data_IF_408878137208
#
_entry.id   IF_408878137208
#
_cell.length_a   1.000
_cell.length_b   1.000
_cell.length_c   1.000
_cell.angle_alpha   90.00
_cell.angle_beta   90.00
_cell.angle_gamma   90.00
#
_symmetry.space_group_name_H-M   'P 1'
#
loop_
_entity.id
_entity.type
_entity.pdbx_description
1 polymer ?
#
# COMPACT_ATOMS: atom_id res chain seq x y z
N UNK A 1 64.17 -40.53 4.95
CA UNK A 1 64.56 -40.14 6.19
C UNK A 1 63.07 -39.83 6.31
N UNK A 2 63.02 -39.88 7.71
CA UNK A 2 61.89 -38.85 8.26
C UNK A 2 61.85 -37.49 8.59
N UNK A 3 63.46 -37.23 8.86
CA UNK A 3 63.13 -35.71 8.61
C UNK A 3 63.21 -34.79 7.11
N UNK A 4 63.04 -35.09 6.62
CA UNK A 4 62.45 -34.05 5.05
C UNK A 4 61.16 -34.11 5.01
N UNK A 5 60.32 -33.96 6.06
CA UNK A 5 58.93 -33.64 6.04
C UNK A 5 58.90 -32.45 6.94
N UNK A 6 59.91 -32.67 8.12
CA UNK A 6 59.40 -31.69 8.65
C UNK A 6 60.32 -30.35 8.46
N UNK A 7 60.95 -29.70 7.41
CA UNK A 7 61.68 -29.09 6.45
C UNK A 7 62.06 -29.39 5.57
N UNK A 8 60.69 -28.75 4.23
CA UNK A 8 61.42 -29.61 3.36
C UNK A 8 62.05 -28.73 2.20
N UNK A 9 63.59 -29.04 1.53
CA UNK A 9 64.53 -27.98 0.96
C UNK A 9 63.73 -27.70 -0.26
N UNK A 10 62.81 -28.00 -1.14
CA UNK A 10 62.00 -27.03 -2.07
C UNK A 10 61.61 -25.88 -1.45
N UNK A 11 61.32 -25.68 -0.49
CA UNK A 11 60.25 -24.61 0.33
C UNK A 11 61.70 -23.49 0.06
N UNK A 12 62.02 -22.76 -0.72
CA UNK A 12 62.90 -21.32 -0.66
C UNK A 12 61.64 -20.65 0.16
N UNK A 13 62.59 -20.04 1.40
CA UNK A 13 61.83 -18.80 2.32
C UNK A 13 62.54 -18.08 2.26
N UNK A 14 62.15 -17.25 1.35
CA UNK A 14 62.81 -15.48 1.04
C UNK A 14 62.77 -14.68 2.55
N UNK A 15 64.05 -14.38 3.06
CA UNK A 15 64.01 -13.58 3.97
C UNK A 15 63.46 -12.54 3.88
N UNK A 16 62.29 -11.55 4.57
CA UNK A 16 61.95 -10.42 4.66
C UNK A 16 61.04 -10.19 3.75
N UNK A 17 59.95 -10.74 3.16
CA UNK A 17 58.60 -10.74 3.09
C UNK A 17 58.25 -9.94 4.25
N UNK A 18 58.32 -8.81 4.35
CA UNK A 18 57.53 -8.28 5.49
C UNK A 18 55.94 -8.16 5.92
N UNK A 19 55.58 -9.17 5.61
CA UNK A 19 54.36 -8.95 5.76
C UNK A 19 54.04 -8.03 6.66
N UNK A 20 53.02 -6.68 6.27
CA UNK A 20 53.06 -5.51 7.32
C UNK A 20 52.45 -5.86 8.40
N UNK A 21 53.33 -5.49 9.47
CA UNK A 21 53.28 -5.47 11.04
C UNK A 21 51.96 -4.61 11.19
N UNK A 22 50.82 -5.24 11.21
CA UNK A 22 49.58 -4.64 11.88
C UNK A 22 49.87 -4.01 12.93
N UNK A 23 50.47 -2.75 12.89
CA UNK A 23 50.70 -1.49 13.91
C UNK A 23 49.64 -0.96 13.92
N UNK A 24 49.40 -1.28 15.79
CA UNK A 24 48.15 -1.10 16.09
C UNK A 24 47.85 -1.81 17.64
N UNK A 25 47.54 -1.69 18.59
CA UNK A 25 46.56 -2.09 19.77
C UNK A 25 46.01 -3.83 19.30
N UNK A 26 46.83 -5.03 20.35
CA UNK A 26 46.21 -6.39 19.48
C UNK A 26 44.38 -6.57 20.61
N UNK A 27 43.27 -6.77 20.17
CA UNK A 27 42.15 -7.31 21.33
C UNK A 27 42.10 -8.10 21.19
N UNK A 28 42.51 -9.33 21.85
CA UNK A 28 42.12 -10.95 22.03
C UNK A 28 40.88 -10.58 22.85
N UNK A 29 39.65 -11.76 22.02
CA UNK A 29 38.33 -11.76 22.56
C UNK A 29 38.34 -13.36 23.58
N UNK A 30 38.29 -12.89 24.41
CA UNK A 30 38.57 -14.29 25.69
C UNK A 30 37.24 -15.20 25.60
N UNK A 31 37.17 -16.32 25.58
CA UNK A 31 35.64 -16.95 25.75
C UNK A 31 35.14 -17.46 24.73
N UNK A 32 35.65 -17.76 23.63
CA UNK A 32 35.30 -19.21 22.38
C UNK A 32 37.04 -19.90 22.27
N UNK A 33 36.82 -21.14 22.33
CA UNK A 33 37.89 -22.11 22.32
C UNK A 33 38.25 -21.76 20.73
N UNK A 34 39.73 -21.12 20.88
CA UNK A 34 40.65 -21.32 19.53
C UNK A 34 40.57 -19.45 19.85
N UNK A 35 41.41 -18.47 20.78
CA UNK A 35 41.66 -17.28 20.33
C UNK A 35 42.15 -16.77 19.52
N UNK A 36 41.39 -16.37 18.40
CA UNK A 36 42.06 -15.86 17.39
C UNK A 36 42.75 -14.15 17.65
N UNK A 37 43.56 -14.18 16.71
CA UNK A 37 43.61 -12.75 16.37
C UNK A 37 42.93 -12.29 15.66
N UNK A 38 42.25 -10.77 15.93
CA UNK A 38 41.16 -10.30 15.17
C UNK A 38 41.61 -8.90 14.18
N UNK A 39 41.51 -8.40 13.32
CA UNK A 39 41.35 -7.34 12.56
C UNK A 39 41.00 -6.06 13.17
N UNK A 40 40.92 -5.29 13.60
CA UNK A 40 39.92 -4.48 14.47
C UNK A 40 39.24 -4.01 13.16
N UNK A 41 39.23 -3.32 11.89
CA UNK A 41 38.95 -3.31 10.57
C UNK A 41 37.80 -3.77 10.37
N UNK A 42 38.39 -4.60 10.17
CA UNK A 42 37.03 -6.22 9.80
C UNK A 42 36.51 -6.74 10.94
N UNK A 43 36.30 -6.35 11.94
CA UNK A 43 35.30 -6.75 13.30
C UNK A 43 34.65 -5.92 13.40
N UNK A 44 34.85 -4.06 13.07
CA UNK A 44 33.93 -3.22 12.89
C UNK A 44 33.25 -3.43 11.89
N UNK A 45 33.55 -3.62 10.81
CA UNK A 45 33.02 -3.86 9.66
C UNK A 45 31.71 -4.62 9.79
N UNK A 46 32.07 -6.57 10.68
CA UNK A 46 31.28 -6.90 10.49
C UNK A 46 30.28 -6.95 11.86
N UNK A 47 30.68 -6.11 12.57
CA UNK A 47 29.31 -5.29 13.27
C UNK A 47 28.90 -4.66 12.55
N UNK A 48 29.14 -4.11 12.10
CA UNK A 48 28.53 -3.04 11.45
C UNK A 48 27.00 -3.53 10.43
N UNK A 49 27.68 -4.50 9.58
CA UNK A 49 27.10 -5.30 8.85
C UNK A 49 25.76 -5.83 9.71
N UNK A 50 26.42 -6.63 10.74
CA UNK A 50 25.38 -7.41 11.22
C UNK A 50 24.34 -6.46 12.83
N UNK A 51 24.48 -5.59 12.68
CA UNK A 51 23.58 -4.65 12.89
C UNK A 51 22.60 -3.96 12.07
N UNK A 52 23.06 -3.87 11.06
CA UNK A 52 22.18 -3.59 9.75
C UNK A 52 20.94 -4.44 9.87
N UNK A 53 21.52 -5.34 9.62
CA UNK A 53 20.74 -6.49 9.11
C UNK A 53 19.78 -6.95 10.12
N UNK A 54 20.31 -6.53 11.53
CA UNK A 54 19.16 -6.87 12.27
C UNK A 54 18.42 -5.95 13.05
N UNK A 55 18.55 -4.08 12.21
CA UNK A 55 17.54 -3.73 12.00
C UNK A 55 16.35 -3.97 11.18
N UNK A 56 17.13 -4.06 9.63
CA UNK A 56 16.26 -5.01 9.12
C UNK A 56 15.34 -5.99 9.32
N UNK A 57 15.62 -6.73 10.21
CA UNK A 57 15.33 -8.04 10.22
C UNK A 57 13.93 -7.76 11.45
N UNK A 58 14.34 -6.70 12.35
CA UNK A 58 13.53 -5.86 13.29
C UNK A 58 12.41 -5.40 12.74
N UNK A 59 12.91 -4.34 11.67
CA UNK A 59 11.30 -3.52 10.70
C UNK A 59 10.84 -4.21 10.17
N UNK A 60 11.25 -5.88 9.39
CA UNK A 60 10.37 -6.72 9.17
C UNK A 60 9.39 -6.93 10.08
N UNK A 61 10.05 -7.80 11.00
CA UNK A 61 9.16 -8.42 12.11
C UNK A 61 8.26 -7.58 12.63
N UNK A 62 8.30 -6.63 13.11
CA UNK A 62 7.48 -5.37 13.51
C UNK A 62 6.40 -5.15 12.37
N UNK A 63 6.93 -5.03 11.50
CA UNK A 63 5.57 -4.95 10.59
C UNK A 63 4.77 -6.20 10.05
N UNK A 64 5.59 -7.11 10.32
CA UNK A 64 4.60 -8.55 9.94
C UNK A 64 3.61 -9.12 11.50
N UNK A 65 4.79 -8.07 12.43
CA UNK A 65 3.08 -8.22 13.43
C UNK A 65 2.21 -7.57 13.51
N UNK A 66 2.22 -6.25 12.67
CA UNK A 66 1.42 -5.11 12.67
C UNK A 66 0.28 -5.70 12.10
N UNK A 67 0.96 -6.36 10.84
CA UNK A 67 -0.10 -6.49 9.57
C UNK A 67 -0.96 -7.75 10.23
N UNK A 68 -0.27 -8.74 10.73
CA UNK A 68 -1.07 -9.97 11.55
C UNK A 68 -2.29 -9.31 12.77
N UNK A 69 -2.03 -8.60 13.47
CA UNK A 69 -2.89 -7.46 14.45
C UNK A 69 -3.74 -6.80 13.69
N UNK A 70 -3.77 -6.16 12.94
CA UNK A 70 -4.75 -5.36 11.90
C UNK A 70 -5.70 -6.40 11.33
N UNK A 71 -5.18 -7.52 10.61
CA UNK A 71 -5.75 -8.65 10.58
C UNK A 71 -7.02 -9.22 11.49
N UNK A 72 -6.45 -9.87 12.51
CA UNK A 72 -6.95 -9.75 13.44
C UNK A 72 -8.03 -9.26 13.97
N UNK A 73 -7.75 -7.94 13.82
CA UNK A 73 -8.99 -6.34 14.46
C UNK A 73 -9.99 -6.41 13.47
N UNK A 74 -9.50 -6.68 11.88
CA UNK A 74 -10.74 -6.25 10.94
C UNK A 74 -11.46 -7.65 10.51
N UNK A 75 -10.81 -8.79 11.16
CA UNK A 75 -11.40 -9.87 10.96
C UNK A 75 -13.14 -10.23 12.16
N UNK A 76 -12.90 -9.24 13.09
CA UNK A 76 -13.70 -9.00 14.01
C UNK A 76 -14.67 -8.17 13.66
N UNK A 77 -14.12 -7.26 12.51
CA UNK A 77 -14.70 -5.98 12.08
C UNK A 77 -16.26 -5.96 11.14
N UNK A 78 -17.02 -5.22 11.99
CA UNK A 78 -18.65 -5.11 11.05
C UNK A 78 -18.54 -3.94 10.38
N UNK A 79 -19.13 -3.89 8.90
CA UNK A 79 -20.10 -2.85 8.78
C UNK A 79 -20.93 -2.19 8.54
N UNK A 80 -21.56 -1.62 8.48
CA UNK A 80 -22.66 -1.80 8.88
C UNK A 80 -23.37 -1.15 7.56
N UNK A 81 -24.11 -1.76 6.55
CA UNK A 81 -24.71 -1.22 5.38
C UNK A 81 -25.49 -0.82 5.73
N UNK A 82 -26.44 0.60 5.69
CA UNK A 82 -27.76 1.18 5.14
C UNK A 82 -27.69 1.59 3.83
N UNK A 83 -28.73 0.44 3.50
CA UNK A 83 -29.43 0.82 2.09
C UNK A 83 -30.83 0.82 2.12
N UNK A 84 -31.47 1.17 1.01
CA UNK A 84 -32.92 1.04 0.94
C UNK A 84 -33.86 -0.23 1.36
N UNK A 85 -32.81 -1.35 1.15
CA UNK A 85 -33.37 -2.50 1.41
C UNK A 85 -33.42 -2.91 3.32
N UNK A 86 -32.74 -1.64 3.49
CA UNK A 86 -32.73 -1.87 5.49
C UNK A 86 -31.08 -2.05 5.80
N UNK A 87 -30.80 -2.49 6.82
CA UNK A 87 -30.02 -2.41 7.69
C UNK A 87 -28.83 -4.26 7.59
N UNK A 88 -27.85 -4.01 6.94
CA UNK A 88 -27.04 -5.27 6.47
C UNK A 88 -26.05 -5.04 7.60
N UNK A 89 -25.48 -5.69 8.34
CA UNK A 89 -24.27 -6.32 8.36
C UNK A 89 -23.38 -7.05 7.66
N UNK A 90 -22.45 -6.46 7.23
CA UNK A 90 -21.10 -7.48 6.42
C UNK A 90 -19.74 -7.19 6.91
N UNK A 91 -19.64 -8.68 7.58
CA UNK A 91 -17.82 -8.48 7.72
C UNK A 91 -16.71 -7.77 6.83
N UNK A 92 -15.96 -7.12 7.74
CA UNK A 92 -14.87 -5.43 6.68
C UNK A 92 -14.09 -6.39 5.67
N UNK A 93 -13.91 -7.62 5.92
CA UNK A 93 -13.24 -8.44 4.87
C UNK A 93 -13.64 -8.94 3.88
N UNK A 94 -14.47 -9.42 4.08
CA UNK A 94 -16.02 -9.62 2.94
C UNK A 94 -16.36 -8.49 2.11
N UNK A 95 -16.58 -7.23 2.56
CA UNK A 95 -16.89 -5.66 1.61
C UNK A 95 -15.44 -5.67 1.39
N UNK A 96 -14.01 -5.78 1.93
CA UNK A 96 -12.72 -5.30 1.13
C UNK A 96 -11.79 -6.56 1.05
N UNK A 97 -12.08 -7.73 0.74
CA UNK A 97 -10.91 -8.42 0.22
C UNK A 97 -9.68 -8.33 0.45
N UNK A 98 -9.27 -7.31 -0.55
CA UNK A 98 -8.18 -7.14 -1.07
C UNK A 98 -7.43 -6.03 -0.02
N UNK A 99 -7.87 -5.81 0.80
CA UNK A 99 -7.51 -4.47 2.00
C UNK A 99 -5.75 -4.73 2.09
N UNK A 100 -5.47 -5.81 2.01
CA UNK A 100 -4.11 -5.71 2.26
C UNK A 100 -2.88 -6.36 0.92
N UNK A 101 -3.64 -6.04 0.03
CA UNK A 101 -2.64 -5.80 -1.53
C UNK A 101 -2.39 -4.65 -2.10
N UNK A 102 -2.87 -3.55 -1.04
CA UNK A 102 -1.76 -2.55 -1.76
C UNK A 102 -2.83 -1.26 -1.13
N UNK A 103 -1.86 0.24 -0.90
CA UNK A 103 -2.81 1.22 -0.18
C UNK A 103 -4.06 1.51 -1.34
N UNK A 104 -5.23 2.32 -0.69
CA UNK A 104 -6.47 2.77 -1.52
C UNK A 104 -6.24 3.71 -2.20
N UNK A 105 -5.24 4.67 -1.63
CA UNK A 105 -4.42 5.48 -2.34
C UNK A 105 -4.27 5.36 -2.96
N UNK A 106 -3.07 4.47 -3.70
CA UNK A 106 -2.68 4.20 -4.72
C UNK A 106 -3.42 3.94 -6.17
N UNK A 107 -4.32 2.98 -5.40
CA UNK A 107 -5.23 2.63 -6.44
C UNK A 107 -6.45 3.73 -6.95
N UNK A 108 -6.78 4.98 -6.14
CA UNK A 108 -7.13 6.04 -6.43
C UNK A 108 -6.85 6.70 -7.82
N UNK A 109 -5.63 6.84 -7.54
CA UNK A 109 -4.71 7.52 -8.55
C UNK A 109 -4.59 6.65 -9.79
N UNK A 110 -4.60 4.87 -9.69
CA UNK A 110 -4.51 4.10 -10.58
C UNK A 110 -5.77 4.28 -11.34
N UNK A 111 -7.11 4.34 -11.06
CA UNK A 111 -8.21 4.31 -11.28
C UNK A 111 -8.27 5.64 -11.84
N UNK A 112 -7.87 7.17 -11.26
CA UNK A 112 -8.11 8.00 -11.80
C UNK A 112 -7.42 8.15 -13.46
N UNK A 113 -6.21 7.28 -13.57
CA UNK A 113 -5.28 7.40 -15.07
C UNK A 113 -5.71 6.35 -15.78
N UNK A 114 -6.87 5.39 -15.59
CA UNK A 114 -7.57 4.46 -16.23
C UNK A 114 -8.88 4.88 -16.82
N UNK A 115 -9.12 5.88 -15.97
CA UNK A 115 -10.58 6.53 -16.43
C UNK A 115 -10.52 7.96 -17.70
N UNK A 116 -11.64 8.24 -17.84
CA UNK A 116 -12.00 9.32 -18.94
C UNK A 116 -11.42 10.58 -17.92
N UNK A 117 -11.39 10.61 -17.04
CA UNK A 117 -10.89 11.88 -15.56
C UNK A 117 -9.42 12.18 -16.17
N UNK A 118 -8.83 10.81 -16.53
CA UNK A 118 -7.43 10.76 -16.87
C UNK A 118 -6.81 11.90 -17.91
N UNK A 119 -7.84 12.66 -18.57
CA UNK A 119 -7.71 14.29 -19.58
C UNK A 119 -7.43 15.36 -18.75
N UNK A 120 -7.73 15.20 -17.88
CA UNK A 120 -7.28 16.73 -16.58
C UNK A 120 -6.77 16.37 -15.47
N UNK A 121 -6.06 17.20 -15.44
CA UNK A 121 -5.04 17.16 -13.82
C UNK A 121 -5.79 16.88 -12.74
N UNK A 122 -5.37 15.95 -11.82
CA UNK A 122 -6.30 15.79 -11.28
C UNK A 122 -6.33 16.85 -9.38
N UNK A 123 -5.24 17.67 -9.43
CA UNK A 123 -4.98 18.69 -8.42
C UNK A 123 -5.91 20.23 -9.40
N UNK A 124 -6.12 20.00 -10.51
CA UNK A 124 -7.35 20.84 -10.66
C UNK A 124 -8.60 20.59 -10.29
N UNK A 125 -9.08 20.13 -9.46
CA UNK A 125 -10.64 19.32 -9.52
C UNK A 125 -10.18 18.78 -8.05
N UNK A 126 -9.05 17.94 -7.36
CA UNK A 126 -9.33 17.53 -6.24
C UNK A 126 -7.51 18.28 -5.03
N UNK A 127 -8.22 18.25 -4.14
CA UNK A 127 -7.55 18.28 -2.73
C UNK A 127 -7.36 16.70 -2.07
N UNK A 128 -6.10 16.92 -1.41
CA UNK A 128 -6.36 15.82 -0.78
C UNK A 128 -5.42 16.06 1.08
N UNK A 129 -6.16 15.67 1.96
CA UNK A 129 -6.27 15.78 3.13
C UNK A 129 -5.30 14.78 3.66
N UNK A 130 -3.86 14.96 3.72
CA UNK A 130 -2.79 13.88 4.20
C UNK A 130 -2.33 13.63 5.54
N UNK A 131 -2.93 12.41 6.10
CA UNK A 131 -2.46 12.03 7.19
C UNK A 131 -1.27 11.13 7.56
N UNK A 132 -0.10 11.52 7.86
CA UNK A 132 1.53 10.98 8.28
C UNK A 132 1.54 11.00 9.95
N UNK A 133 0.97 9.89 10.32
CA UNK A 133 0.63 9.57 11.74
C UNK A 133 2.01 8.30 12.04
N UNK A 134 2.99 8.93 13.16
CA UNK A 134 3.62 8.28 13.68
C UNK A 134 3.64 7.96 14.80
N UNK A 135 2.76 6.68 15.13
CA UNK A 135 3.04 6.47 17.03
C UNK A 135 3.81 5.03 17.02
N UNK A 136 4.56 5.41 18.21
CA UNK A 136 5.15 4.25 18.74
C UNK A 136 5.91 3.28 17.55
N UNK A 137 6.45 3.46 16.46
CA UNK A 137 6.94 2.93 15.66
C UNK A 137 5.71 2.38 14.56
N UNK A 138 4.63 2.31 14.71
CA UNK A 138 3.41 2.57 13.78
C UNK A 138 3.32 3.65 13.21
N UNK A 139 3.86 3.60 11.22
CA UNK A 139 3.71 5.19 10.56
C UNK A 139 2.54 4.77 9.56
N UNK A 140 1.32 5.36 10.39
CA UNK A 140 0.51 5.01 8.82
C UNK A 140 0.66 6.43 8.03
N UNK A 141 -0.08 6.44 6.52
CA UNK A 141 0.09 7.05 5.61
C UNK A 141 -1.00 6.68 4.63
N UNK A 142 -2.14 7.78 5.06
CA UNK A 142 -3.39 7.89 3.86
C UNK A 142 -3.68 9.34 3.63
N UNK A 143 -4.78 9.50 2.67
CA UNK A 143 -5.47 10.94 2.42
C UNK A 143 -7.27 10.57 2.00
N UNK A 144 -7.99 11.72 2.68
CA UNK A 144 -8.96 12.01 2.41
C UNK A 144 -9.00 12.76 1.06
N UNK A 145 -9.96 12.33 -0.02
CA UNK A 145 -9.91 13.33 -1.30
C UNK A 145 -10.94 14.07 -1.04
N UNK A 146 -10.67 15.27 -1.45
CA UNK A 146 -11.75 16.15 -1.32
C UNK A 146 -12.20 17.36 -2.55
N UNK A 147 -13.20 17.21 -3.08
CA UNK A 147 -13.42 17.73 -4.35
C UNK A 147 -13.35 19.28 -4.29
N UNK A 148 -12.72 20.61 -4.92
CA UNK A 148 -12.60 21.38 -5.10
C UNK A 148 -14.02 22.54 -5.41
N UNK A 149 -14.64 21.86 -6.60
CA UNK A 149 -16.08 21.98 -6.90
C UNK A 149 -16.92 21.05 -5.84
N UNK A 150 -18.10 21.31 -5.05
CA UNK A 150 -18.90 20.50 -4.31
C UNK A 150 -20.40 20.85 -5.10
N UNK A 151 -20.66 19.47 -5.89
CA UNK A 151 -22.46 19.64 -6.67
C UNK A 151 -23.26 20.29 -5.66
N UNK A 152 -24.08 20.98 -6.09
CA UNK A 152 -25.61 21.42 -5.62
C UNK A 152 -26.12 20.51 -4.37
N UNK A 153 -26.23 19.35 -4.84
CA UNK A 153 -26.65 18.41 -3.80
C UNK A 153 -26.13 17.15 -3.89
N UNK A 154 -26.72 16.12 -2.65
CA UNK A 154 -26.32 15.17 -3.05
C UNK A 154 -27.16 13.90 -3.72
N UNK A 155 -26.52 12.66 -4.42
CA UNK A 155 -27.37 12.28 -5.23
C UNK A 155 -27.36 10.85 -4.61
N UNK A 156 -29.09 10.33 -4.52
CA UNK A 156 -29.15 9.40 -3.61
C UNK A 156 -29.86 8.67 -4.63
N UNK A 157 -29.93 6.82 -4.40
CA UNK A 157 -30.70 6.30 -4.71
C UNK A 157 -31.75 6.69 -4.14
N UNK A 158 -32.75 6.66 -5.11
CA UNK A 158 -34.40 7.12 -5.34
C UNK A 158 -35.33 5.80 -5.10
N UNK A 159 -36.30 6.08 -4.30
CA UNK A 159 -37.55 5.16 -4.52
C UNK A 159 -37.67 4.97 -5.87
N UNK A 160 -37.48 3.90 -6.60
CA UNK A 160 -38.27 3.40 -8.12
C UNK A 160 -37.45 4.24 -9.35
N UNK A 161 -36.20 4.91 -9.25
CA UNK A 161 -35.22 5.37 -9.82
C UNK A 161 -34.75 4.29 -11.31
N UNK A 162 -34.95 5.05 -12.51
CA UNK A 162 -34.98 3.93 -13.11
C UNK A 162 -33.14 4.12 -13.45
N UNK A 163 -32.56 3.34 -14.09
CA UNK A 163 -31.07 3.19 -14.23
C UNK A 163 -30.79 4.12 -15.08
N UNK A 164 -31.60 4.47 -16.37
CA UNK A 164 -31.75 5.49 -17.19
C UNK A 164 -31.47 6.99 -16.58
N UNK A 165 -32.35 7.01 -15.72
CA UNK A 165 -32.05 8.17 -14.92
C UNK A 165 -31.50 8.79 -14.02
N UNK A 166 -30.63 7.44 -13.87
CA UNK A 166 -29.41 7.43 -12.86
C UNK A 166 -27.97 7.98 -13.70
N UNK A 167 -28.16 7.37 -15.30
CA UNK A 167 -26.99 7.94 -16.39
C UNK A 167 -27.24 9.64 -16.44
N UNK A 168 -28.80 10.26 -16.67
CA UNK A 168 -28.97 11.55 -17.21
C UNK A 168 -28.58 12.64 -15.89
N UNK A 169 -28.24 11.59 -14.39
CA UNK A 169 -28.41 12.37 -13.01
C UNK A 169 -26.58 12.71 -13.17
N UNK A 170 -25.66 10.93 -13.11
CA UNK A 170 -24.95 11.28 -13.32
C UNK A 170 -23.88 12.16 -14.11
N UNK A 171 -24.48 12.33 -15.55
CA UNK A 171 -23.91 13.01 -16.72
C UNK A 171 -24.15 14.74 -15.88
N UNK A 172 -25.09 14.95 -15.29
CA UNK A 172 -25.46 16.87 -14.62
C UNK A 172 -24.25 16.88 -13.59
N UNK A 173 -23.97 15.85 -12.73
CA UNK A 173 -22.92 15.76 -12.04
C UNK A 173 -22.00 16.25 -12.83
N UNK A 174 -21.14 16.03 -13.61
CA UNK A 174 -20.02 15.58 -14.63
C UNK A 174 -19.87 16.57 -15.06
N UNK A 175 -21.48 17.44 -15.84
CA UNK A 175 -20.96 18.63 -16.30
C UNK A 175 -20.89 19.61 -15.19
N UNK A 176 -21.15 19.80 -14.20
CA UNK A 176 -21.58 20.61 -12.91
C UNK A 176 -20.01 20.42 -12.30
N UNK A 177 -19.39 19.79 -12.34
CA UNK A 177 -18.10 19.64 -11.72
C UNK A 177 -17.07 20.37 -12.61
N UNK A 178 -17.39 20.14 -14.10
CA UNK A 178 -16.57 20.24 -15.26
C UNK A 178 -15.27 19.28 -15.82
N UNK A 179 -15.98 17.96 -15.64
CA UNK A 179 -14.92 17.21 -15.43
C UNK A 179 -15.97 15.60 -15.45
N UNK A 180 -15.36 14.62 -16.85
CA UNK A 180 -15.78 13.30 -17.19
C UNK A 180 -15.76 12.44 -16.01
N UNK A 181 -16.54 11.79 -15.43
CA UNK A 181 -16.44 10.49 -14.67
C UNK A 181 -16.51 11.22 -13.19
N UNK A 182 -16.21 12.91 -12.95
CA UNK A 182 -16.48 12.81 -11.44
C UNK A 182 -16.78 12.53 -10.71
N UNK A 183 -18.48 12.09 -10.86
CA UNK A 183 -19.56 11.71 -10.32
C UNK A 183 -19.42 10.37 -9.03
N UNK A 184 -18.14 9.75 -9.74
CA UNK A 184 -17.57 7.97 -9.50
C UNK A 184 -16.59 8.53 -8.17
N UNK A 185 -15.70 9.99 -8.79
CA UNK A 185 -14.92 10.02 -7.49
C UNK A 185 -15.18 11.27 -6.16
N UNK A 186 -16.71 11.16 -6.76
CA UNK A 186 -17.66 11.72 -5.52
C UNK A 186 -18.02 10.70 -4.84
N UNK A 187 -18.45 9.53 -5.31
CA UNK A 187 -18.84 8.37 -4.91
C UNK A 187 -17.62 7.47 -3.60
N UNK A 188 -17.10 7.85 -4.43
CA UNK A 188 -15.80 6.80 -3.50
C UNK A 188 -15.50 7.60 -2.03
N UNK A 189 -16.09 8.49 -1.40
CA UNK A 189 -16.11 8.47 -0.28
C UNK A 189 -17.67 9.06 0.27
N UNK A 190 -18.65 8.56 -0.42
CA UNK A 190 -20.12 8.29 -0.12
C UNK A 190 -20.58 9.33 -0.04
N UNK A 191 -20.27 11.03 0.33
CA UNK A 191 -21.12 12.13 0.65
C UNK A 191 -21.69 12.53 -0.46
N UNK A 192 -20.84 12.68 -1.13
CA UNK A 192 -21.84 13.57 -2.17
C UNK A 192 -22.95 12.60 -3.59
N UNK A 193 -22.03 11.05 -3.36
CA UNK A 193 -23.04 10.06 -4.41
C UNK A 193 -23.18 9.39 -3.74
N UNK A 194 -24.30 8.76 -3.21
CA UNK A 194 -24.35 7.27 -2.54
C UNK A 194 -23.78 6.03 -3.77
N UNK A 195 -22.96 5.36 -2.83
CA UNK A 195 -22.53 3.77 -3.10
C UNK A 195 -23.54 2.84 -3.75
N UNK A 196 -24.38 3.10 -3.50
CA UNK A 196 -25.93 2.37 -4.35
C UNK A 196 -26.11 2.75 -5.69
N UNK A 197 -26.05 4.09 -5.80
CA UNK A 197 -25.93 4.67 -6.87
C UNK A 197 -25.13 3.89 -8.23
N UNK A 198 -23.60 3.58 -7.25
CA UNK A 198 -22.81 2.78 -8.09
C UNK A 198 -23.06 1.56 -8.98
N UNK A 199 -23.48 0.92 -7.38
CA UNK A 199 -23.97 -0.55 -7.65
C UNK A 199 -25.70 -0.57 -8.65
N UNK A 200 -25.92 0.96 -8.59
CA UNK A 200 -27.20 0.63 -9.84
C UNK A 200 -26.67 0.48 -11.02
N UNK A 201 -26.08 1.37 -11.13
CA UNK A 201 -24.99 1.76 -12.58
C UNK A 201 -24.47 0.45 -13.22
N UNK A 202 -23.65 -0.45 -11.95
CA UNK A 202 -22.26 -1.06 -12.32
C UNK A 202 -23.52 -2.43 -12.48
N UNK A 203 -24.67 -2.66 -12.22
CA UNK A 203 -25.83 -3.78 -12.43
C UNK A 203 -25.98 -3.14 -13.59
N UNK A 204 -26.42 -2.32 -14.31
CA UNK A 204 -27.19 -1.69 -15.25
C UNK A 204 -26.24 -2.21 -16.49
N UNK A 205 -24.83 -1.89 -16.59
CA UNK A 205 -23.76 -2.05 -17.09
C UNK A 205 -23.43 -3.83 -17.38
N UNK A 206 -23.40 -4.92 -16.08
CA UNK A 206 -23.68 -6.16 -16.59
C UNK A 206 -24.91 -6.53 -17.51
N UNK A 207 -25.98 -6.05 -17.22
CA UNK A 207 -27.02 -6.20 -17.85
C UNK A 207 -27.09 -5.72 -19.06
N UNK A 208 -26.07 -4.83 -19.52
CA UNK A 208 -26.38 -3.95 -20.37
C UNK A 208 -27.22 -3.17 -21.08
N UNK A 209 -28.22 -2.86 -19.74
CA UNK A 209 -29.42 -1.90 -20.03
C UNK A 209 -28.35 -0.43 -20.38
N UNK A 210 -27.31 0.15 -19.35
CA UNK A 210 -27.00 1.33 -19.86
C UNK A 210 -25.15 0.94 -20.27
N UNK A 211 -24.87 2.24 -20.63
CA UNK A 211 -23.02 2.23 -21.31
C UNK A 211 -22.57 3.62 -20.78
N UNK A 212 -21.35 2.93 -20.54
CA UNK A 212 -20.43 4.33 -20.08
C UNK A 212 -19.07 4.15 -21.22
N UNK A 213 -18.12 4.86 -21.45
CA UNK A 213 -17.22 4.93 -21.77
C UNK A 213 -16.59 3.70 -21.31
N UNK A 214 -15.78 2.54 -22.66
CA UNK A 214 -15.11 1.33 -21.81
C UNK A 214 -14.29 1.18 -20.66
N UNK A 215 -13.26 2.44 -20.73
CA UNK A 215 -12.32 2.45 -19.55
C UNK A 215 -13.66 2.97 -18.20
N UNK A 216 -14.09 3.67 -18.19
CA UNK A 216 -15.05 3.89 -16.59
C UNK A 216 -16.02 2.82 -16.56
N UNK A 217 -16.37 2.15 -17.86
CA UNK A 217 -16.88 1.07 -17.54
C UNK A 217 -16.24 -0.07 -16.66
N UNK A 218 -14.83 -0.15 -16.89
CA UNK A 218 -13.98 -1.03 -16.82
C UNK A 218 -13.53 -0.44 -15.17
N UNK A 219 -13.81 0.84 -14.73
CA UNK A 219 -13.29 1.04 -13.34
C UNK A 219 -14.02 1.20 -12.47
N UNK A 220 -15.37 1.33 -13.07
CA UNK A 220 -16.47 1.00 -11.81
C UNK A 220 -16.81 -0.34 -11.67
N UNK A 221 -16.75 -1.30 -12.60
CA UNK A 221 -17.09 -2.76 -12.29
C UNK A 221 -15.68 -3.27 -11.37
N UNK A 222 -14.74 -2.65 -11.37
CA UNK A 222 -13.72 -3.11 -10.88
C UNK A 222 -13.99 -2.49 -9.31
N UNK A 223 -14.11 -1.44 -9.30
CA UNK A 223 -14.85 -1.10 -7.77
C UNK A 223 -16.14 -1.05 -7.65
N UNK A 224 -16.84 -2.03 -8.08
CA UNK A 224 -17.89 -3.18 -7.55
C UNK A 224 -17.88 -4.49 -7.05
N UNK A 225 -16.53 -4.97 -7.26
CA UNK A 225 -15.76 -5.77 -7.11
C UNK A 225 -15.09 -5.88 -5.93
N UNK A 226 -14.57 -5.02 -5.79
CA UNK A 226 -13.90 -4.27 -4.27
C UNK A 226 -14.56 -3.18 -4.11
N UNK A 227 -14.66 -2.32 -2.98
CA UNK A 227 -15.25 -1.18 -2.59
C UNK A 227 -14.37 -0.33 -2.34
N UNK A 228 -14.19 1.16 -2.57
CA UNK A 228 -13.34 1.90 -1.37
C UNK A 228 -13.96 1.93 -0.28
N UNK A 229 -13.29 1.96 0.79
CA UNK A 229 -13.69 2.32 2.30
C UNK A 229 -13.03 3.37 2.86
N UNK A 230 -13.02 4.52 2.68
CA UNK A 230 -12.60 5.88 2.94
C UNK A 230 -13.35 6.46 4.12
#
# INVERSE_FOLDING_TARGET
SADDLLEPSWVRREPDAVAPVLAGPIYRLRGRAGGGIVHMRSFLARRARIEREQREARRVRIEREQRAARRTELENSVLHEVGPAGTRDIPFLEASPGWFEGPRENRFFADWQRSSACGHRIFDHWAFDIHDLDDRGRREIDFIPRPLKMPAGKLALGVNISVHRLMERIEAIDAEIGLTFAWFFLMTHGRWVDPDVGDAIAEGLRQGRVRLPGRDAAVLLAWADKKYLF
#
